data_IF_846569369176
#
_entry.id   IF_846569369176
#
_cell.length_a   1.000
_cell.length_b   1.000
_cell.length_c   1.000
_cell.angle_alpha   90.00
_cell.angle_beta   90.00
_cell.angle_gamma   90.00
#
_symmetry.space_group_name_H-M   'P 1'
#
loop_
_entity.id
_entity.type
_entity.pdbx_description
1 polymer ?
#
# COMPACT_ATOMS: atom_id res chain seq x y z
N UNK A 1 -14.96 -2.89 -14.70
CA UNK A 1 -15.67 -1.92 -14.41
C UNK A 1 -15.02 -1.52 -12.43
N UNK A 2 -14.29 -0.69 -12.25
CA UNK A 2 -14.23 -0.08 -10.87
C UNK A 2 -15.07 1.11 -10.97
N UNK A 3 -15.80 1.16 -10.20
CA UNK A 3 -17.20 1.94 -9.59
C UNK A 3 -16.50 2.80 -9.31
N UNK A 4 -16.02 3.89 -9.98
CA UNK A 4 -15.42 5.59 -9.54
C UNK A 4 -16.45 6.81 -8.87
N UNK A 5 -15.73 6.43 -7.49
CA UNK A 5 -16.89 7.45 -6.68
C UNK A 5 -17.06 6.48 -5.52
N UNK A 6 -16.90 5.26 -5.13
CA UNK A 6 -17.19 4.75 -3.71
C UNK A 6 -15.85 4.53 -2.99
N UNK A 7 -15.28 5.45 -1.84
CA UNK A 7 -13.91 5.40 -1.28
C UNK A 7 -13.56 3.97 -1.37
N UNK A 8 -12.34 3.55 -1.52
CA UNK A 8 -12.29 2.19 -1.37
C UNK A 8 -12.13 1.48 -0.08
N UNK A 9 -13.15 0.20 0.26
CA UNK A 9 -13.51 0.07 1.74
C UNK A 9 -12.41 -0.80 1.96
N UNK A 10 -11.09 -0.03 2.31
CA UNK A 10 -9.74 -0.68 3.00
C UNK A 10 -10.18 -1.52 4.73
N UNK A 11 -10.95 -1.38 4.95
CA UNK A 11 -10.94 -2.09 6.25
C UNK A 11 -11.06 -3.88 5.60
N UNK A 12 -11.66 -4.10 4.68
CA UNK A 12 -11.75 -5.49 4.40
C UNK A 12 -10.00 -6.25 4.15
N UNK A 13 -9.42 -5.24 3.99
CA UNK A 13 -7.78 -5.26 3.69
C UNK A 13 -6.97 -5.77 4.74
N UNK A 14 -7.47 -5.10 6.13
CA UNK A 14 -6.72 -5.02 7.05
C UNK A 14 -6.42 -6.61 7.41
N UNK A 15 -4.88 -6.83 7.89
CA UNK A 15 -4.33 -7.73 8.51
C UNK A 15 -4.22 -8.61 7.28
N UNK A 16 -3.98 -8.31 6.42
CA UNK A 16 -3.88 -8.98 5.06
C UNK A 16 -2.68 -8.44 4.29
N UNK A 17 -2.13 -9.17 3.51
CA UNK A 17 -0.93 -9.02 2.50
C UNK A 17 -1.33 -8.35 1.49
N UNK A 18 -0.89 -7.21 1.00
CA UNK A 18 -1.11 -6.36 0.16
C UNK A 18 -0.22 -6.30 -1.11
N UNK A 19 0.04 -6.05 -2.39
CA UNK A 19 0.71 -6.01 -3.26
C UNK A 19 0.33 -4.28 -3.89
N UNK A 20 1.12 -3.19 -3.50
CA UNK A 20 0.55 -2.01 -3.60
C UNK A 20 1.74 -1.24 -4.77
N UNK A 21 0.50 -1.11 -6.16
CA UNK A 21 1.81 -0.47 -6.88
C UNK A 21 1.98 1.05 -6.65
N UNK A 22 2.85 1.81 -6.61
CA UNK A 22 3.43 3.19 -6.23
C UNK A 22 3.50 4.04 -7.46
N UNK A 23 4.07 5.37 -7.20
CA UNK A 23 4.37 6.44 -8.34
C UNK A 23 6.19 5.25 -8.60
N UNK A 24 6.34 6.08 -9.81
CA UNK A 24 7.97 5.60 -10.22
C UNK A 24 8.28 4.49 -10.49
N UNK A 25 7.13 3.55 -11.49
CA UNK A 25 7.32 2.04 -10.83
C UNK A 25 8.04 1.50 -9.75
N UNK A 26 7.98 1.75 -8.68
CA UNK A 26 8.07 1.19 -7.49
C UNK A 26 6.90 0.52 -7.25
N UNK A 27 7.10 -1.37 -6.72
CA UNK A 27 6.19 -2.03 -6.24
C UNK A 27 6.05 -2.23 -4.73
N UNK A 28 5.51 -2.61 -3.99
CA UNK A 28 6.00 -3.03 -2.19
C UNK A 28 4.77 -4.05 -1.78
N UNK A 29 5.07 -5.22 -0.74
CA UNK A 29 4.52 -6.11 -0.73
C UNK A 29 4.59 -5.64 0.88
N UNK A 30 3.05 -5.47 1.71
CA UNK A 30 3.62 -5.73 2.92
C UNK A 30 2.10 -5.68 3.48
N UNK A 31 1.94 -6.14 4.86
CA UNK A 31 0.64 -6.33 5.32
C UNK A 31 -0.21 -4.90 6.24
N UNK A 32 -1.07 -4.57 5.78
CA UNK A 32 -2.19 -3.61 6.21
C UNK A 32 -2.15 -4.16 7.51
N UNK A 33 -1.57 -2.34 8.16
CA UNK A 33 -2.04 -2.46 9.94
C UNK A 33 -2.97 -1.50 10.13
N UNK A 34 -3.14 -0.18 9.09
CA UNK A 34 -3.70 1.04 9.43
C UNK A 34 -4.24 1.63 8.42
N UNK A 35 -5.27 2.47 8.39
CA UNK A 35 -5.44 3.58 7.09
C UNK A 35 -6.01 4.95 7.72
N UNK A 36 -6.10 6.08 6.80
CA UNK A 36 -6.77 6.68 7.67
C UNK A 36 -8.02 7.38 6.61
N UNK A 37 -8.42 9.04 6.85
CA UNK A 37 -9.46 9.43 5.69
C UNK A 37 -9.12 9.72 4.92
N UNK A 38 -7.24 10.24 4.47
CA UNK A 38 -6.66 10.69 3.81
C UNK A 38 -6.00 9.52 3.03
N UNK A 39 -6.14 8.13 3.08
CA UNK A 39 -5.56 7.10 2.51
C UNK A 39 -4.23 6.69 2.80
N UNK A 40 -3.56 7.34 3.79
CA UNK A 40 -2.49 7.11 4.16
C UNK A 40 -2.59 5.72 4.63
N UNK A 41 -1.81 4.56 4.50
CA UNK A 41 -1.69 3.43 4.78
C UNK A 41 -0.18 2.97 5.57
N UNK A 42 -0.38 2.53 6.78
CA UNK A 42 -0.01 1.44 7.50
C UNK A 42 0.84 0.19 6.83
N UNK A 43 1.33 0.24 6.34
CA UNK A 43 2.18 -1.53 6.04
C UNK A 43 3.42 -2.32 6.41
N UNK A 44 3.33 -3.05 7.07
CA UNK A 44 3.93 -3.47 7.84
C UNK A 44 4.64 -4.84 7.25
N UNK A 45 5.87 -5.52 7.65
CA UNK A 45 6.83 -6.36 7.25
C UNK A 45 7.24 -6.34 5.86
N UNK A 46 7.73 -4.87 5.18
CA UNK A 46 7.10 -4.17 3.74
C UNK A 46 8.32 -4.76 2.89
N UNK A 47 8.25 -5.59 1.72
CA UNK A 47 9.03 -5.68 1.09
C UNK A 47 9.02 -4.88 -0.29
N UNK A 48 9.84 -4.39 -0.63
CA UNK A 48 10.24 -3.50 -2.00
C UNK A 48 10.47 -4.90 -2.79
N UNK A 49 9.80 -4.60 -4.45
CA UNK A 49 10.15 -5.48 -5.58
C UNK A 49 10.75 -4.17 -6.38
N UNK A 50 12.15 -4.41 -6.86
CA UNK A 50 12.39 -3.68 -8.05
C UNK A 50 13.44 -4.22 -8.81
N UNK A 51 12.29 -5.06 -9.90
CA UNK A 51 12.57 -5.99 -10.83
C UNK A 51 13.01 -7.60 -10.19
N UNK A 52 13.90 -8.01 -10.44
CA UNK A 52 14.47 -9.35 -9.53
C UNK A 52 14.71 -8.81 -8.28
N UNK A 53 14.96 -7.80 -7.58
CA UNK A 53 15.83 -7.25 -5.82
C UNK A 53 14.06 -7.29 -5.30
N UNK A 54 14.51 -7.56 -3.89
CA UNK A 54 14.01 -7.88 -3.13
C UNK A 54 14.63 -7.20 -1.45
N UNK A 55 13.72 -5.73 -1.43
CA UNK A 55 14.58 -5.51 -0.23
C UNK A 55 13.36 -5.14 1.00
N UNK A 56 14.04 -5.49 2.15
CA UNK A 56 13.21 -5.59 3.29
C UNK A 56 13.34 -4.24 3.67
N UNK A 57 12.27 -3.69 3.83
CA UNK A 57 12.16 -2.27 4.48
C UNK A 57 11.15 -1.76 5.62
N UNK A 58 10.71 -2.85 6.26
CA UNK A 58 10.10 -3.35 7.42
C UNK A 58 8.86 -2.21 7.72
N UNK A 59 8.51 -1.59 8.92
CA UNK A 59 7.00 -1.12 8.78
C UNK A 59 7.52 0.84 7.94
N UNK A 60 6.32 0.52 7.19
CA UNK A 60 6.00 1.93 6.17
C UNK A 60 5.31 2.51 6.02
N UNK A 61 4.61 4.27 6.01
CA UNK A 61 3.69 4.62 6.01
C UNK A 61 3.84 4.97 4.57
N UNK A 62 2.52 4.54 3.87
CA UNK A 62 2.32 5.10 2.27
C UNK A 62 1.37 6.57 2.44
N UNK A 63 1.70 7.31 1.85
CA UNK A 63 0.95 8.98 1.57
C UNK A 63 0.39 8.85 0.37
N UNK A 64 -1.25 8.97 0.17
CA UNK A 64 -1.47 9.58 -1.17
C UNK A 64 -1.50 11.35 -0.93
N UNK A 65 -1.01 11.43 -2.23
CA UNK A 65 -0.62 12.74 -2.32
C UNK A 65 -1.23 13.30 -3.77
N UNK A 66 -2.50 13.82 -3.92
CA UNK A 66 -3.28 14.63 -5.05
C UNK A 66 -2.51 15.56 -5.34
N UNK A 67 -1.73 15.56 -6.85
CA UNK A 67 -1.52 16.92 -7.34
C UNK A 67 -2.41 17.88 -7.62
#
# INVERSE_FOLDING_TARGET
MSRSGQPPNLKKYMDKQLQINLNANRLVTGTLHGFDRFMNLVIDNTVEVNGNEKNEIGMVVIQYLIR
#
